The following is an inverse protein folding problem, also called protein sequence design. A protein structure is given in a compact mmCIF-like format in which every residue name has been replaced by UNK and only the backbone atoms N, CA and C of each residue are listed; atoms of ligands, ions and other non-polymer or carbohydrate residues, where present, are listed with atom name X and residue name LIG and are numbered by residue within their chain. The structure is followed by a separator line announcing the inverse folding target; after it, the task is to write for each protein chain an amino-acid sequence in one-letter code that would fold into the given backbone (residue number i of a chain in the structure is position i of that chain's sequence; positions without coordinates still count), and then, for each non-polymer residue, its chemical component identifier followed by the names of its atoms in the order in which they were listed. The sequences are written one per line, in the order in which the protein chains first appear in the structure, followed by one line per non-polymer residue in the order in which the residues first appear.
data_IF_358462623113
#
_entry.id   IF_358462623113
#
_cell.length_a   1.000
_cell.length_b   1.000
_cell.length_c   1.000
_cell.angle_alpha   90.00
_cell.angle_beta   90.00
_cell.angle_gamma   90.00
#
_symmetry.space_group_name_H-M   'P 1'
#
loop_
_entity.id
_entity.type
_entity.pdbx_description
1 polymer ?
#
# COMPACT_ATOMS: atom_id res chain seq x y z
N UNK A 1 -12.94 0.08 -23.12
CA UNK A 1 -12.58 -0.72 -21.64
C UNK A 1 -13.84 -1.91 -21.04
N UNK A 2 -13.67 -3.12 -20.79
CA UNK A 2 -15.46 -3.86 -20.52
C UNK A 2 -15.87 -2.72 -19.39
N UNK A 3 -15.26 -2.50 -18.82
CA UNK A 3 -16.40 -2.00 -17.50
C UNK A 3 -17.38 -0.64 -17.71
N UNK A 4 -16.60 -0.12 -19.25
CA UNK A 4 -17.44 1.16 -19.53
C UNK A 4 -18.28 0.67 -20.34
N UNK A 5 -18.39 -0.64 -21.11
CA UNK A 5 -19.82 -1.14 -21.89
C UNK A 5 -20.63 -1.85 -20.99
N UNK A 6 -20.21 -1.89 -19.71
CA UNK A 6 -21.40 -2.68 -18.99
C UNK A 6 -22.23 -1.35 -18.16
N UNK A 7 -21.31 -0.41 -17.96
CA UNK A 7 -21.94 0.77 -17.23
C UNK A 7 -23.03 1.37 -18.25
N UNK A 8 -22.23 1.76 -19.76
CA UNK A 8 -23.59 1.58 -20.85
C UNK A 8 -24.79 1.34 -21.09
N UNK A 9 -24.46 -0.23 -21.40
CA UNK A 9 -25.42 -1.09 -21.42
C UNK A 9 -26.32 -0.90 -20.12
N UNK A 10 -26.12 -0.93 -18.83
CA UNK A 10 -26.93 -0.67 -17.66
C UNK A 10 -27.93 0.28 -17.85
N UNK A 11 -27.05 1.91 -18.33
CA UNK A 11 -27.76 2.60 -18.72
C UNK A 11 -29.24 2.70 -19.36
N UNK A 12 -28.05 2.23 -20.77
CA UNK A 12 -29.30 2.03 -21.78
C UNK A 12 -30.71 0.77 -21.58
N UNK A 13 -30.37 0.35 -19.98
CA UNK A 13 -31.15 -0.78 -20.04
C UNK A 13 -32.47 -0.20 -19.16
N UNK A 14 -32.14 0.66 -18.52
CA UNK A 14 -33.46 1.72 -17.70
C UNK A 14 -32.68 1.30 -16.54
N UNK A 15 -31.57 1.45 -16.28
CA UNK A 15 -31.13 1.34 -14.67
C UNK A 15 -31.12 2.79 -14.22
N UNK A 16 -30.61 2.42 -13.44
CA UNK A 16 -30.23 4.28 -12.41
C UNK A 16 -29.01 4.29 -12.09
N UNK A 17 -28.18 5.61 -12.16
CA UNK A 17 -26.46 5.82 -12.45
C UNK A 17 -25.87 4.70 -11.31
N UNK A 18 -26.61 5.00 -10.12
CA UNK A 18 -25.86 4.13 -9.24
C UNK A 18 -25.70 2.74 -9.48
N UNK A 19 -26.62 1.81 -10.06
CA UNK A 19 -26.71 0.65 -10.24
C UNK A 19 -25.59 -0.08 -11.05
N UNK A 20 -25.65 1.39 -12.33
CA UNK A 20 -25.00 0.95 -13.26
C UNK A 20 -23.61 0.97 -13.21
N UNK A 21 -22.81 1.88 -11.94
CA UNK A 21 -21.79 2.25 -11.57
C UNK A 21 -21.66 0.66 -10.54
N UNK A 22 -22.68 0.41 -9.75
CA UNK A 22 -22.38 -0.53 -8.82
C UNK A 22 -22.07 -1.72 -9.64
N UNK A 23 -22.37 -2.17 -10.68
CA UNK A 23 -22.33 -3.22 -11.38
C UNK A 23 -20.99 -2.99 -11.94
N UNK A 24 -21.08 -2.11 -12.48
CA UNK A 24 -19.25 -1.85 -13.23
C UNK A 24 -17.93 -2.12 -12.04
N UNK A 25 -18.41 -2.02 -11.00
CA UNK A 25 -17.51 -1.75 -9.64
C UNK A 25 -17.67 -3.10 -9.63
N UNK A 26 -18.69 -4.37 -9.25
CA UNK A 26 -18.80 -5.96 -9.04
C UNK A 26 -17.74 -6.62 -9.69
N UNK A 27 -17.28 -5.63 -11.07
CA UNK A 27 -16.86 -6.63 -12.01
C UNK A 27 -15.30 -5.80 -12.38
N UNK A 28 -15.12 -5.21 -11.27
CA UNK A 28 -13.45 -4.93 -10.53
C UNK A 28 -12.77 -5.62 -9.99
N UNK A 29 -11.52 -5.79 -10.15
CA UNK A 29 -11.22 -6.18 -8.94
C UNK A 29 -10.15 -5.63 -8.35
N UNK A 30 -10.25 -3.81 -8.46
CA UNK A 30 -9.55 -3.07 -8.09
C UNK A 30 -10.90 -2.98 -6.59
N UNK A 31 -10.10 -2.36 -5.63
CA UNK A 31 -10.75 -2.23 -4.51
C UNK A 31 -11.28 -0.46 -4.34
N UNK A 32 -9.85 0.08 -4.82
CA UNK A 32 -9.94 1.56 -5.72
C UNK A 32 -10.98 2.22 -6.25
N UNK A 33 -11.64 1.45 -6.89
CA UNK A 33 -12.61 1.75 -8.01
C UNK A 33 -13.82 1.26 -7.75
N UNK A 34 -14.36 0.30 -6.46
CA UNK A 34 -15.15 0.39 -5.85
C UNK A 34 -14.98 1.45 -4.65
N UNK A 35 -14.29 2.11 -3.94
CA UNK A 35 -14.11 2.86 -2.94
C UNK A 35 -14.69 4.36 -4.12
N UNK A 36 -13.84 4.14 -5.28
CA UNK A 36 -13.96 5.83 -5.66
C UNK A 36 -15.91 5.94 -6.14
N UNK A 37 -16.09 4.73 -6.90
CA UNK A 37 -17.38 4.95 -7.51
C UNK A 37 -18.36 5.31 -6.01
N UNK A 38 -18.10 5.02 -5.03
CA UNK A 38 -19.13 4.91 -3.95
C UNK A 38 -18.91 6.41 -3.32
N UNK A 39 -17.40 6.90 -3.45
CA UNK A 39 -17.66 8.57 -2.78
C UNK A 39 -18.25 9.45 -3.86
N UNK A 40 -18.32 8.97 -5.15
CA UNK A 40 -18.75 10.11 -6.32
C UNK A 40 -20.23 9.89 -6.28
N UNK A 41 -20.49 8.61 -6.11
CA UNK A 41 -22.54 8.81 -5.65
C UNK A 41 -23.07 9.36 -4.43
N UNK A 42 -21.54 9.05 -3.42
CA UNK A 42 -22.15 10.07 -1.94
C UNK A 42 -22.16 11.60 -2.64
N UNK A 43 -21.04 12.07 -2.93
CA UNK A 43 -20.73 13.20 -3.14
C UNK A 43 -22.45 13.88 -4.76
N UNK A 44 -22.90 13.08 -5.26
CA UNK A 44 -24.22 13.40 -6.01
C UNK A 44 -25.35 13.20 -5.50
N UNK A 45 -25.55 12.29 -4.71
CA UNK A 45 -26.48 12.45 -3.37
C UNK A 45 -26.75 13.88 -1.97
N UNK A 46 -25.14 14.51 -2.35
CA UNK A 46 -25.14 15.10 -1.28
C UNK A 46 -24.81 16.47 -1.78
N UNK A 47 -24.86 16.58 -3.19
CA UNK A 47 -24.48 18.00 -4.02
C UNK A 47 -23.61 18.25 -3.87
N UNK A 48 -22.72 17.89 -3.62
CA UNK A 48 -21.35 17.65 -3.22
C UNK A 48 -20.28 18.25 -4.55
N UNK A 49 -19.68 19.35 -4.69
CA UNK A 49 -19.05 19.52 -6.12
C UNK A 49 -17.80 17.90 -6.49
N UNK A 50 -18.37 17.33 -7.75
CA UNK A 50 -17.87 16.09 -7.68
C UNK A 50 -15.78 16.25 -8.17
N UNK A 51 -15.78 17.68 -8.53
CA UNK A 51 -14.12 18.16 -8.88
C UNK A 51 -13.77 18.54 -7.62
N UNK A 52 -14.06 18.57 -6.36
CA UNK A 52 -13.73 18.69 -4.51
C UNK A 52 -13.22 17.45 -4.24
N UNK A 53 -13.92 16.49 -4.47
CA UNK A 53 -13.94 15.31 -3.75
C UNK A 53 -13.13 14.80 -4.95
N UNK A 54 -12.69 14.61 -5.95
CA UNK A 54 -11.81 14.08 -6.75
C UNK A 54 -10.45 14.64 -6.59
N UNK A 55 -10.39 16.06 -6.00
CA UNK A 55 -8.93 16.27 -5.50
C UNK A 55 -8.15 15.92 -4.34
N UNK A 56 -9.75 16.24 -3.28
CA UNK A 56 -9.36 15.30 -2.09
C UNK A 56 -8.78 13.92 -2.33
N UNK A 57 -9.96 12.81 -3.06
CA UNK A 57 -9.51 11.74 -3.14
C UNK A 57 -7.53 11.29 -3.88
N UNK A 58 -7.69 12.27 -4.52
CA UNK A 58 -6.39 12.32 -5.41
C UNK A 58 -5.22 12.41 -4.38
N UNK A 59 -5.60 13.89 -3.23
CA UNK A 59 -4.81 14.21 -2.54
C UNK A 59 -4.41 12.52 -1.41
N UNK A 60 -5.85 12.05 -1.32
CA UNK A 60 -5.50 10.57 -0.25
C UNK A 60 -4.74 9.44 -0.86
N UNK A 61 -4.85 9.49 -2.14
CA UNK A 61 -4.41 8.29 -2.66
C UNK A 61 -3.00 8.24 -3.04
N UNK A 62 -2.20 9.86 -3.06
CA UNK A 62 -1.40 10.38 -3.38
C UNK A 62 -0.41 9.88 -1.81
N UNK A 63 -1.03 10.64 -0.82
CA UNK A 63 -0.29 10.34 0.35
C UNK A 63 -0.37 8.49 0.95
N UNK A 64 -1.60 7.81 0.67
CA UNK A 64 -1.25 6.10 1.15
C UNK A 64 -0.69 5.58 -0.22
N UNK A 65 -0.02 5.99 -1.32
CA UNK A 65 1.22 5.75 -1.75
C UNK A 65 2.42 6.21 -1.23
N UNK A 66 2.61 7.60 -0.99
CA UNK A 66 3.85 7.71 -0.69
C UNK A 66 3.87 7.11 0.97
N UNK A 67 3.36 6.70 1.77
CA UNK A 67 3.51 6.53 3.16
C UNK A 67 3.47 4.84 2.98
N UNK A 68 2.58 4.23 2.09
CA UNK A 68 3.51 2.87 1.78
C UNK A 68 4.93 2.72 1.13
N UNK A 69 5.36 3.33 0.33
CA UNK A 69 6.74 3.40 -0.02
C UNK A 69 7.32 3.66 1.17
N UNK A 70 7.18 4.68 1.92
CA UNK A 70 8.00 4.85 3.42
C UNK A 70 7.95 3.82 4.60
N UNK A 71 7.28 2.54 4.47
CA UNK A 71 7.06 1.64 5.38
C UNK A 71 7.53 0.67 4.54
N UNK A 72 7.56 0.30 3.56
CA UNK A 72 8.51 -0.66 2.89
C UNK A 72 10.22 -0.05 2.79
N UNK A 73 10.13 1.18 2.92
CA UNK A 73 11.77 1.61 2.99
C UNK A 73 12.15 1.24 4.17
N UNK A 74 11.54 1.79 5.45
CA UNK A 74 11.96 1.33 6.36
C UNK A 74 12.44 -0.23 7.09
N UNK A 75 11.24 -0.32 6.64
CA UNK A 75 11.16 -2.71 6.71
C UNK A 75 12.96 -2.90 6.19
N UNK A 76 13.13 -2.28 4.65
CA UNK A 76 14.22 -2.24 4.14
C UNK A 76 15.52 -1.99 5.08
N UNK A 77 15.67 -0.61 5.57
CA UNK A 77 16.93 -0.37 6.35
C UNK A 77 17.17 -1.19 7.42
N UNK A 78 15.71 -1.65 8.45
CA UNK A 78 15.95 -2.60 9.48
C UNK A 78 16.33 -3.82 8.82
N UNK A 79 16.04 -4.48 7.82
CA UNK A 79 16.93 -5.40 7.39
C UNK A 79 18.68 -5.83 7.19
N UNK A 80 18.85 -4.78 6.31
CA UNK A 80 19.85 -3.91 6.02
C UNK A 80 20.82 -3.79 7.68
N UNK A 81 20.42 -3.13 8.92
CA UNK A 81 21.48 -3.17 9.94
C UNK A 81 21.21 -4.59 10.14
N UNK A 82 20.20 -5.58 10.15
CA UNK A 82 20.48 -7.18 10.88
C UNK A 82 22.00 -8.00 9.56
N UNK A 83 21.55 -7.22 8.25
CA UNK A 83 22.57 -8.42 7.86
C UNK A 83 24.36 -7.81 7.83
N UNK A 84 24.08 -6.13 8.62
CA UNK A 84 25.31 -6.04 8.42
C UNK A 84 25.64 -6.18 9.82
N UNK A 85 24.88 -6.69 10.78
CA UNK A 85 25.40 -7.42 12.57
C UNK A 85 26.05 -8.45 12.26
N UNK A 86 24.76 -9.32 11.32
CA UNK A 86 25.55 -10.54 11.76
C UNK A 86 26.89 -10.48 10.79
N UNK A 87 26.91 -9.95 9.64
CA UNK A 87 28.21 -10.20 8.63
C UNK A 87 28.99 -9.04 9.20
N UNK A 88 29.34 -8.33 9.97
CA UNK A 88 30.82 -7.85 10.20
C UNK A 88 30.66 -7.84 11.55
N UNK A 89 29.42 -7.46 12.47
CA UNK A 89 29.86 -7.22 13.96
C UNK A 89 30.08 -8.60 14.48
N UNK A 90 29.12 -9.85 14.01
CA UNK A 90 29.08 -11.36 15.06
C UNK A 90 30.98 -12.06 14.36
N UNK A 91 31.66 -12.15 13.32
CA UNK A 91 32.93 -12.15 12.94
C UNK A 91 33.94 -11.61 13.30
N UNK A 92 33.77 -9.77 13.55
CA UNK A 92 34.22 -9.04 14.73
C UNK A 92 35.10 -9.84 15.97
N UNK A 93 33.54 -10.13 16.36
CA UNK A 93 33.46 -10.29 18.12
C UNK A 93 34.21 -12.02 18.05
N UNK A 94 33.89 -12.81 17.18
CA UNK A 94 34.90 -13.95 17.09
C UNK A 94 36.11 -13.96 17.45
N UNK A 95 36.94 -12.93 16.19
CA UNK A 95 38.00 -12.64 15.79
C UNK A 95 38.63 -12.13 17.08
N UNK A 96 37.76 -10.71 18.47
CA UNK A 96 38.48 -10.91 19.16
C UNK A 96 38.54 -11.67 20.44
N UNK A 97 37.65 -12.61 20.06
CA UNK A 97 37.64 -13.65 21.65
C UNK A 97 38.47 -14.96 20.79
N UNK A 98 39.28 -15.08 20.27
CA UNK A 98 39.97 -15.91 19.67
C UNK A 98 41.67 -16.05 20.48
N UNK A 99 41.97 -14.32 20.71
CA UNK A 99 43.07 -14.55 21.51
C UNK A 99 43.04 -14.30 23.06
N UNK A 100 41.82 -14.60 23.44
CA UNK A 100 41.31 -14.32 25.12
C UNK A 100 41.21 -16.05 24.97
N UNK A 101 40.48 -16.82 24.46
CA UNK A 101 40.48 -17.89 25.08
C UNK A 101 41.37 -19.00 25.35
N UNK A 102 42.72 -18.73 25.07
CA UNK A 102 44.08 -19.31 25.08
C UNK A 102 44.41 -19.02 26.60
N UNK A 103 44.04 -17.75 27.28
CA UNK A 103 44.36 -16.86 28.11
C UNK A 103 43.43 -17.14 29.54
N UNK A 104 42.48 -17.86 29.01
CA UNK A 104 41.51 -17.92 29.81
C UNK A 104 41.93 -19.76 30.26
N UNK A 105 41.99 -21.01 29.53
CA UNK A 105 43.01 -21.83 29.75
C UNK A 105 43.67 -22.34 30.81
N UNK A 106 44.68 -20.86 30.66
CA UNK A 106 46.43 -21.24 31.50
C UNK A 106 45.48 -20.41 32.81
N UNK A 107 44.62 -19.99 33.42
CA UNK A 107 43.80 -19.12 34.59
C UNK A 107 42.84 -20.54 35.38
N UNK A 108 42.45 -21.74 34.72
CA UNK A 108 42.03 -22.80 35.35
C UNK A 108 43.05 -23.96 35.25
#
# INVERSE_FOLDING_TARGET
SRLLKIYRLRLLSGSSRAEAFDAAGRMSYCTEFKSFIKIIYQAEITGHPVSDILKDLSRVYRNNQRDFLKIQAEKLESNLIIVIFVFIFVPMLFILMVPVLPQLKIFI
#
